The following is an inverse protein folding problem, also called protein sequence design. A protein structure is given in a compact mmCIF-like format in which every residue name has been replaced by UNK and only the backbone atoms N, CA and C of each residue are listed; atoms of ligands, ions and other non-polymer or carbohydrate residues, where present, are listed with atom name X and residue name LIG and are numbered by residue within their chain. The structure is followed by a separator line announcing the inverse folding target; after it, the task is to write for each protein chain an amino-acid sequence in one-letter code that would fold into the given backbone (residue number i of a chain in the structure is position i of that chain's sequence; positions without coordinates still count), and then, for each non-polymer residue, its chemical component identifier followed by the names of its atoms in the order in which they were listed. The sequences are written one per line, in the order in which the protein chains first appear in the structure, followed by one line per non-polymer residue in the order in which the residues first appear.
data_IF_160131435082
#
_entry.id   IF_160131435082
#
_cell.length_a   1.000
_cell.length_b   1.000
_cell.length_c   1.000
_cell.angle_alpha   90.00
_cell.angle_beta   90.00
_cell.angle_gamma   90.00
#
_symmetry.space_group_name_H-M   'P 1'
#
loop_
_entity.id
_entity.type
_entity.pdbx_description
1 polymer ?
#
# COMPACT_ATOMS: atom_id res chain seq x y z
N UNK A 1 3.11 -11.25 -12.59
CA UNK A 1 1.54 -10.57 -12.18
C UNK A 1 1.29 -9.00 -11.25
N UNK A 2 0.58 -8.29 -11.27
CA UNK A 2 0.39 -7.18 -10.44
C UNK A 2 -0.03 -7.55 -9.03
N UNK A 3 0.39 -6.96 -8.01
CA UNK A 3 0.03 -7.25 -6.72
C UNK A 3 -1.17 -6.75 -6.53
N UNK A 4 -2.01 -7.01 -5.44
CA UNK A 4 -3.40 -6.44 -5.11
C UNK A 4 -3.75 -6.22 -3.14
N UNK A 5 -3.49 -4.51 -3.26
CA UNK A 5 -3.94 -4.34 -1.45
C UNK A 5 -5.31 -3.98 -1.71
N UNK A 6 -6.24 -4.46 -1.24
CA UNK A 6 -7.27 -4.20 -0.34
C UNK A 6 -7.72 -3.42 0.89
N UNK A 7 -7.58 -1.70 0.77
CA UNK A 7 -7.80 -1.35 1.70
C UNK A 7 -8.84 -0.91 3.03
N UNK A 8 -8.65 -0.18 3.90
CA UNK A 8 -9.74 0.25 4.30
C UNK A 8 -11.04 -0.84 5.14
N UNK A 9 -10.31 -2.20 5.66
CA UNK A 9 -10.78 -3.22 6.35
C UNK A 9 -10.81 -2.80 7.55
N UNK A 10 -12.19 -3.25 8.23
CA UNK A 10 -12.98 -3.09 9.81
C UNK A 10 -13.22 -4.08 10.81
N UNK A 11 -13.28 -5.26 9.93
CA UNK A 11 -13.78 -6.43 10.96
C UNK A 11 -12.97 -8.02 10.08
N UNK A 12 -12.94 -8.71 11.22
CA UNK A 12 -12.03 -10.60 10.62
C UNK A 12 -12.47 -10.65 9.22
N UNK A 13 -14.39 -10.58 9.13
CA UNK A 13 -15.00 -10.78 8.01
C UNK A 13 -14.36 -10.35 6.44
N UNK A 14 -14.19 -8.79 6.77
CA UNK A 14 -13.38 -8.28 5.56
C UNK A 14 -12.17 -9.04 4.71
N UNK A 15 -11.06 -8.92 5.91
CA UNK A 15 -10.11 -9.23 6.00
C UNK A 15 -9.89 -11.11 5.62
N UNK A 16 -10.51 -12.21 6.09
CA UNK A 16 -10.80 -12.84 5.29
C UNK A 16 -11.44 -13.41 3.79
N UNK A 17 -12.76 -12.22 3.56
CA UNK A 17 -12.80 -12.24 2.37
C UNK A 17 -12.34 -12.16 1.48
N UNK A 18 -10.96 -11.17 1.85
CA UNK A 18 -9.98 -10.38 1.20
C UNK A 18 -8.52 -11.66 0.69
N UNK A 19 -8.35 -12.34 1.70
CA UNK A 19 -7.55 -13.32 1.64
C UNK A 19 -8.05 -14.49 0.69
N UNK A 20 -9.50 -14.97 0.79
CA UNK A 20 -9.82 -16.05 -0.19
C UNK A 20 -10.25 -15.62 -1.59
N UNK A 21 -10.40 -14.03 -1.16
CA UNK A 21 -10.33 -13.71 -3.07
C UNK A 21 -8.85 -13.30 -3.69
N UNK A 22 -8.18 -13.53 -2.67
CA UNK A 22 -6.70 -13.63 -3.12
C UNK A 22 -5.80 -12.07 -3.42
N UNK A 23 -6.01 -11.41 -2.32
CA UNK A 23 -5.45 -10.68 -1.97
C UNK A 23 -4.07 -10.82 -1.45
N UNK A 24 -3.30 -9.82 -1.58
CA UNK A 24 -1.56 -9.77 -1.76
C UNK A 24 -1.58 -8.80 -0.06
N UNK A 25 -2.11 -8.05 0.07
CA UNK A 25 -2.27 -7.24 0.95
C UNK A 25 -3.85 -6.73 1.50
N UNK A 26 -4.15 -6.70 2.91
CA UNK A 26 -4.88 -5.91 3.80
C UNK A 26 -4.60 -4.80 4.59
N UNK A 27 -5.13 -3.77 3.92
CA UNK A 27 -4.97 -2.66 5.06
C UNK A 27 -6.13 -2.20 6.03
N UNK A 28 -5.61 -1.72 6.34
CA UNK A 28 -6.03 -1.29 8.44
C UNK A 28 -6.17 0.25 8.75
N UNK A 29 -6.86 1.39 8.45
CA UNK A 29 -6.86 2.48 8.94
C UNK A 29 -6.68 2.95 10.30
N UNK A 30 -5.68 3.54 10.79
CA UNK A 30 -5.46 4.38 12.13
C UNK A 30 -5.21 5.74 12.24
N UNK A 31 -5.21 6.02 10.78
CA UNK A 31 -5.13 7.37 10.76
C UNK A 31 -6.87 8.03 10.91
N UNK A 32 -7.33 9.70 11.04
CA UNK A 32 -8.32 9.95 11.54
C UNK A 32 -9.37 9.64 10.52
N UNK A 33 -10.70 9.09 10.46
CA UNK A 33 -11.54 8.94 8.94
C UNK A 33 -12.84 8.40 9.57
N UNK A 34 -13.48 8.27 8.69
CA UNK A 34 -14.81 7.13 8.97
C UNK A 34 -14.67 5.70 8.41
N UNK A 35 -13.08 5.51 8.31
CA UNK A 35 -12.72 3.96 8.12
C UNK A 35 -11.61 3.73 9.23
N UNK A 36 -11.66 4.58 10.33
CA UNK A 36 -10.51 4.70 11.55
C UNK A 36 -10.70 2.96 11.86
N UNK A 37 -10.24 2.15 12.55
CA UNK A 37 -10.07 1.53 14.08
C UNK A 37 -9.41 1.58 15.03
N UNK A 38 -9.73 0.91 16.36
CA UNK A 38 -8.58 0.67 17.31
C UNK A 38 -8.04 -0.13 16.70
N UNK A 39 -6.62 -0.50 17.54
CA UNK A 39 -5.95 -1.52 18.72
C UNK A 39 -6.68 -3.26 18.52
N UNK A 40 -7.57 -3.11 18.87
CA UNK A 40 -8.30 -4.50 19.77
C UNK A 40 -9.08 -4.84 18.38
N UNK A 41 -9.54 -3.74 17.52
CA UNK A 41 -10.01 -4.27 16.20
C UNK A 41 -8.72 -4.87 15.16
N UNK A 42 -7.78 -4.34 14.87
CA UNK A 42 -6.97 -4.81 14.41
C UNK A 42 -5.98 -6.22 14.63
N UNK A 43 -6.26 -6.12 15.84
CA UNK A 43 -5.85 -7.62 16.60
C UNK A 43 -6.56 -8.56 16.23
N UNK A 44 -7.94 -8.13 15.99
CA UNK A 44 -8.49 -9.14 15.69
C UNK A 44 -8.95 -9.97 14.31
N UNK A 45 -8.16 -8.85 13.51
CA UNK A 45 -7.98 -9.08 11.85
C UNK A 45 -6.89 -9.77 11.84
N UNK A 46 -6.11 -9.59 12.39
CA UNK A 46 -4.55 -9.93 12.33
C UNK A 46 -4.48 -11.50 12.50
N UNK A 47 -5.20 -11.74 13.92
CA UNK A 47 -5.05 -13.30 14.38
C UNK A 47 -6.60 -13.67 13.27
N UNK A 48 -6.91 -13.59 12.95
CA UNK A 48 -7.62 -14.14 11.82
C UNK A 48 -7.33 -14.36 10.18
N UNK A 49 -5.72 -14.35 10.16
CA UNK A 49 -5.54 -14.06 9.28
C UNK A 49 -3.73 -15.21 9.45
N UNK A 50 -4.01 -15.34 10.62
CA UNK A 50 -2.54 -16.41 11.11
C UNK A 50 -2.22 -15.44 12.04
N UNK A 51 -0.66 -16.31 12.17
CA UNK A 51 0.68 -15.87 12.98
C UNK A 51 0.67 -14.39 12.34
N UNK A 52 1.26 -13.21 13.12
CA UNK A 52 2.14 -12.19 12.67
C UNK A 52 3.41 -12.61 11.85
N UNK A 53 4.02 -11.77 10.43
CA UNK A 53 5.18 -11.87 10.15
C UNK A 53 5.99 -12.39 10.90
N UNK A 54 6.45 -11.70 11.85
CA UNK A 54 7.45 -11.22 13.11
C UNK A 54 7.93 -12.42 13.74
N UNK A 55 6.72 -13.68 13.58
CA UNK A 55 6.84 -14.94 14.34
C UNK A 55 7.55 -15.45 13.36
N UNK A 56 7.58 -14.98 12.29
CA UNK A 56 8.50 -15.95 10.92
C UNK A 56 10.29 -15.10 10.99
N UNK A 57 10.20 -13.92 11.57
CA UNK A 57 11.48 -12.97 11.61
C UNK A 57 12.68 -13.80 11.90
N UNK A 58 12.64 -14.69 12.71
CA UNK A 58 13.88 -15.39 12.81
C UNK A 58 14.80 -15.94 12.38
N UNK A 59 14.24 -16.40 10.51
CA UNK A 59 15.11 -17.34 9.67
C UNK A 59 15.69 -15.75 8.63
N UNK A 60 15.36 -14.90 8.91
CA UNK A 60 15.80 -13.60 7.67
C UNK A 60 16.36 -12.24 7.99
N UNK A 61 17.34 -11.73 8.07
CA UNK A 61 17.63 -10.54 7.75
C UNK A 61 17.85 -10.10 6.62
N UNK A 62 17.80 -8.62 6.19
CA UNK A 62 17.56 -8.38 5.02
C UNK A 62 19.24 -8.16 4.38
N UNK A 63 19.11 -8.52 3.38
CA UNK A 63 20.81 -8.42 2.18
C UNK A 63 21.15 -6.99 2.75
N UNK A 64 21.78 -6.24 3.78
CA UNK A 64 22.24 -5.02 3.57
C UNK A 64 23.41 -4.48 2.32
N UNK A 65 23.23 -4.34 1.31
CA UNK A 65 23.55 -3.73 0.30
C UNK A 65 24.00 -2.37 0.25
N UNK A 66 25.21 -1.60 0.67
CA UNK A 66 25.36 -0.12 0.44
C UNK A 66 25.18 0.54 -1.16
N UNK A 67 24.33 1.89 -0.59
CA UNK A 67 23.86 2.22 -1.49
C UNK A 67 24.39 3.71 -1.69
N UNK A 68 24.58 4.22 -3.08
CA UNK A 68 25.02 5.77 -3.26
C UNK A 68 24.32 5.98 -4.75
N UNK A 69 23.42 7.36 -4.68
CA UNK A 69 22.44 7.60 -6.00
C UNK A 69 21.99 7.32 -7.04
N UNK A 70 22.87 5.99 -7.52
CA UNK A 70 22.05 5.38 -8.45
C UNK A 70 21.61 4.26 -8.00
N UNK A 71 21.12 4.58 -6.60
CA UNK A 71 20.16 3.68 -5.49
C UNK A 71 18.96 3.68 -5.70
N UNK A 72 18.32 4.98 -6.57
CA UNK A 72 16.48 4.61 -6.00
C UNK A 72 16.24 3.40 -6.73
N UNK A 73 16.67 3.38 -7.99
CA UNK A 73 15.74 1.97 -8.70
C UNK A 73 16.51 0.54 -7.76
N UNK A 74 17.65 0.62 -7.24
CA UNK A 74 17.83 -0.92 -6.67
C UNK A 74 17.39 -0.71 -5.37
N UNK A 75 17.35 0.45 -4.47
CA UNK A 75 16.69 0.24 -3.64
C UNK A 75 15.27 -0.10 -3.10
N UNK A 76 14.26 0.60 -4.10
CA UNK A 76 12.76 0.13 -4.15
C UNK A 76 12.55 -1.35 -5.09
N UNK A 77 13.42 -1.77 -6.23
CA UNK A 77 13.57 -2.90 -6.45
C UNK A 77 14.01 -3.95 -5.18
N UNK A 78 15.02 -3.71 -4.71
CA UNK A 78 15.18 -4.27 -3.51
C UNK A 78 14.16 -4.95 -2.27
N UNK A 79 13.61 -3.73 -2.17
CA UNK A 79 12.39 -3.80 -1.19
C UNK A 79 11.02 -4.64 -1.69
N UNK A 80 11.02 -4.15 -3.42
CA UNK A 80 10.12 -5.50 -3.48
C UNK A 80 10.41 -6.77 -3.29
N UNK A 81 11.64 -6.90 -3.84
CA UNK A 81 11.69 -8.47 -3.24
C UNK A 81 11.78 -8.83 -1.86
N UNK A 82 11.96 -8.05 -1.25
CA UNK A 82 11.66 -8.06 0.65
C UNK A 82 10.47 -8.58 0.73
N UNK A 83 9.63 -7.80 0.05
CA UNK A 83 8.12 -7.88 0.33
C UNK A 83 7.64 -9.00 -0.40
N UNK A 84 8.11 -8.93 -1.57
CA UNK A 84 7.68 -10.43 -2.93
C UNK A 84 8.26 -11.63 -1.25
N UNK A 85 9.48 -11.71 -0.89
CA UNK A 85 9.76 -12.91 0.19
C UNK A 85 8.92 -12.97 1.53
N UNK A 86 8.52 -11.90 2.12
CA UNK A 86 7.26 -12.25 3.19
C UNK A 86 6.01 -12.40 2.67
N UNK A 87 5.90 -12.26 1.35
CA UNK A 87 4.63 -13.01 0.90
C UNK A 87 4.06 -14.08 0.70
N UNK A 88 5.57 -15.08 0.26
CA UNK A 88 6.04 -16.29 0.51
C UNK A 88 5.60 -16.90 1.91
N UNK A 89 6.15 -16.21 2.79
CA UNK A 89 5.99 -16.57 4.00
C UNK A 89 4.72 -16.69 4.70
N UNK A 90 3.92 -15.48 4.66
CA UNK A 90 2.44 -14.81 4.95
C UNK A 90 1.83 -14.21 3.94
N UNK A 91 0.48 -14.45 3.38
CA UNK A 91 -0.44 -13.83 2.27
C UNK A 91 -1.99 -13.71 2.88
N UNK A 92 -2.59 -12.55 3.18
CA UNK A 92 -1.87 -11.60 2.94
C UNK A 92 -1.16 -10.90 4.39
N UNK A 93 -0.11 -9.55 3.14
CA UNK A 93 0.10 -9.16 4.43
C UNK A 93 -0.59 -8.09 5.54
N UNK A 94 -0.54 -7.97 6.05
CA UNK A 94 -1.14 -6.63 7.02
C UNK A 94 -0.73 -5.29 7.25
N UNK A 95 -1.30 -4.05 6.34
CA UNK A 95 -0.59 -2.89 6.69
C UNK A 95 -1.36 -2.05 7.23
N UNK A 96 -0.98 -1.13 8.70
CA UNK A 96 -1.70 -0.42 9.38
C UNK A 96 -1.61 1.20 8.72
N UNK A 97 -2.71 1.92 8.10
CA UNK A 97 -2.52 2.67 7.32
C UNK A 97 -2.32 4.16 8.69
N UNK A 98 -1.46 5.15 8.63
CA UNK A 98 -1.07 6.24 9.02
C UNK A 98 -1.18 7.76 8.65
N UNK A 99 -1.50 8.93 9.08
CA UNK A 99 -1.42 9.93 8.72
C UNK A 99 -1.41 11.10 9.72
N UNK A 100 0.03 12.34 9.81
CA UNK A 100 0.13 13.17 10.50
C UNK A 100 0.07 12.78 12.13
N UNK A 101 0.13 10.91 12.14
CA UNK A 101 0.51 10.73 13.65
C UNK A 101 1.54 10.66 14.04
N UNK A 102 2.47 11.33 15.49
CA UNK A 102 3.50 11.09 15.84
C UNK A 102 4.13 9.80 16.16
N UNK A 103 5.36 10.05 15.44
CA UNK A 103 5.88 8.51 15.01
C UNK A 103 6.21 7.36 16.58
N UNK A 104 6.18 7.85 17.41
CA UNK A 104 5.84 7.25 18.61
C UNK A 104 4.48 6.31 18.91
N UNK A 105 3.59 6.76 18.59
CA UNK A 105 2.22 6.50 18.54
C UNK A 105 1.90 5.85 17.25
N UNK A 106 2.54 5.22 15.96
CA UNK A 106 2.79 4.64 15.36
C UNK A 106 3.31 3.73 15.34
N UNK A 107 4.74 3.61 16.02
CA UNK A 107 4.91 2.31 16.12
C UNK A 107 4.60 2.04 18.14
N UNK A 108 3.73 2.26 18.83
CA UNK A 108 3.57 1.78 19.83
C UNK A 108 2.08 0.90 19.00
N UNK A 109 1.13 1.71 17.82
CA UNK A 109 0.08 0.71 17.40
C UNK A 109 0.23 -0.30 16.51
N UNK A 110 1.64 0.21 15.96
CA UNK A 110 2.39 -1.22 14.87
C UNK A 110 2.64 -2.41 16.28
N UNK A 111 3.48 -2.22 16.85
CA UNK A 111 3.58 -3.32 17.87
C UNK A 111 2.47 -3.93 18.46
N UNK A 112 1.81 -3.04 18.89
CA UNK A 112 0.39 -4.03 20.06
C UNK A 112 -0.39 -4.95 18.99
N UNK A 113 -0.93 -4.10 17.58
CA UNK A 113 -1.61 -4.84 16.51
C UNK A 113 -1.13 -5.68 15.91
N UNK A 114 0.30 -5.71 16.05
CA UNK A 114 1.19 -6.98 15.46
C UNK A 114 0.77 -6.83 13.79
N UNK A 115 0.58 -5.84 13.15
CA UNK A 115 0.19 -5.30 11.47
C UNK A 115 2.11 -5.79 11.48
N UNK A 116 2.09 -6.68 9.76
CA UNK A 116 3.07 -6.59 9.25
C UNK A 116 3.89 -5.07 8.46
N UNK A 117 3.36 -4.31 8.10
CA UNK A 117 3.76 -3.12 7.52
C UNK A 117 3.00 -1.96 8.24
N UNK A 118 4.04 -0.93 7.85
CA UNK A 118 3.72 0.43 8.64
C UNK A 118 2.98 1.32 7.17
N UNK A 119 2.08 2.35 6.72
CA UNK A 119 2.29 3.04 5.28
C UNK A 119 1.70 4.48 6.06
N UNK A 120 2.53 5.12 5.61
CA UNK A 120 2.89 6.80 5.99
C UNK A 120 1.96 7.60 4.81
N UNK A 121 0.78 7.93 5.06
CA UNK A 121 -0.48 8.61 4.10
C UNK A 121 -0.58 9.75 3.86
N UNK A 122 -0.28 10.65 4.94
CA UNK A 122 -0.25 12.42 5.47
C UNK A 122 0.73 13.04 4.58
N UNK A 123 1.43 13.72 5.32
CA UNK A 123 2.44 14.51 5.21
C UNK A 123 4.16 14.42 5.94
N UNK A 124 3.83 12.87 6.49
CA UNK A 124 5.51 12.36 6.85
C UNK A 124 6.35 12.69 6.09
N UNK A 125 7.74 12.98 6.43
CA UNK A 125 8.61 13.30 5.48
C UNK A 125 9.37 11.78 5.71
N UNK A 126 10.36 11.92 4.33
CA UNK A 126 10.97 10.39 4.67
C UNK A 126 11.86 10.03 5.44
N UNK A 127 12.80 11.02 6.35
CA UNK A 127 13.45 10.69 7.37
C UNK A 127 12.85 10.11 8.66
N UNK A 128 10.80 10.71 8.99
CA UNK A 128 9.99 9.88 9.59
C UNK A 128 10.09 8.78 9.59
N UNK A 129 10.31 7.86 8.30
CA UNK A 129 10.17 6.88 7.98
C UNK A 129 11.13 5.78 8.27
N UNK A 130 12.46 6.69 8.68
CA UNK A 130 13.74 5.76 9.27
C UNK A 130 13.47 5.70 11.15
N UNK A 131 12.30 6.44 11.77
CA UNK A 131 11.96 6.53 12.92
C UNK A 131 10.84 4.91 13.13
N UNK A 132 10.50 4.39 12.28
CA UNK A 132 9.57 3.53 12.38
C UNK A 132 10.07 2.30 12.00
N UNK A 133 9.88 1.82 13.21
CA UNK A 133 10.28 -0.07 13.65
C UNK A 133 9.62 -0.47 12.78
N UNK A 134 8.70 -1.15 11.96
CA UNK A 134 8.39 -1.90 10.80
C UNK A 134 8.69 -0.99 9.59
N UNK A 135 8.91 -1.48 8.37
CA UNK A 135 8.84 -1.77 7.11
C UNK A 135 8.12 -0.38 6.45
N UNK A 136 8.41 0.21 6.07
CA UNK A 136 7.48 1.42 5.31
C UNK A 136 7.07 1.37 4.28
N UNK A 137 5.62 1.23 3.93
CA UNK A 137 5.51 2.14 2.57
C UNK A 137 5.43 3.95 2.50
N UNK A 138 5.61 4.21 1.65
CA UNK A 138 5.47 5.96 2.06
C UNK A 138 5.02 6.18 1.24
N UNK A 139 3.77 7.22 1.08
CA UNK A 139 2.72 7.59 -0.05
C UNK A 139 3.01 9.10 -0.34
N UNK A 140 3.00 9.10 -1.90
CA UNK A 140 3.34 10.41 -2.61
C UNK A 140 1.82 10.62 -3.25
N UNK A 141 1.42 11.91 -3.18
CA UNK A 141 0.48 12.55 -3.14
C UNK A 141 0.70 13.14 -4.78
N UNK A 142 -0.03 12.89 -6.14
CA UNK A 142 0.22 13.76 -6.85
C UNK A 142 -0.69 14.32 -7.83
N UNK A 143 -0.94 15.30 -8.19
CA UNK A 143 -1.73 16.01 -8.32
C UNK A 143 -1.20 16.94 -9.84
N UNK A 144 -2.48 16.87 -10.66
CA UNK A 144 -2.45 17.33 -12.31
C UNK A 144 -1.39 17.96 -12.19
N UNK A 145 -1.23 19.22 -11.36
CA UNK A 145 -0.59 20.85 -11.41
C UNK A 145 0.46 20.26 -11.21
N UNK A 146 1.29 18.96 -10.59
CA UNK A 146 2.45 18.82 -10.43
C UNK A 146 3.06 18.36 -11.81
N UNK A 147 2.68 18.68 -12.22
CA UNK A 147 3.18 17.42 -13.53
C UNK A 147 4.89 17.90 -13.81
N UNK A 148 5.46 17.09 -13.30
CA UNK A 148 6.68 17.60 -12.67
C UNK A 148 7.97 17.87 -14.08
N UNK A 149 8.79 18.20 -14.85
CA UNK A 149 9.91 18.22 -15.34
C UNK A 149 10.85 16.93 -14.91
N UNK A 150 10.67 16.68 -13.89
CA UNK A 150 11.36 15.26 -13.15
C UNK A 150 10.07 14.58 -11.97
N UNK A 151 9.62 13.72 -12.37
CA UNK A 151 8.74 12.94 -11.29
C UNK A 151 9.50 12.45 -10.03
N UNK A 152 10.65 12.20 -10.46
CA UNK A 152 11.42 11.26 -9.27
C UNK A 152 11.96 12.24 -7.99
N UNK A 153 11.47 13.45 -8.57
CA UNK A 153 12.32 14.44 -7.37
C UNK A 153 11.90 14.09 -6.12
N UNK A 154 10.08 14.03 -6.14
CA UNK A 154 9.92 13.51 -4.71
C UNK A 154 10.27 11.84 -3.89
N UNK A 155 11.05 11.53 -4.26
CA UNK A 155 11.34 10.26 -3.98
C UNK A 155 12.77 10.00 -3.04
N UNK A 156 13.20 9.52 -2.23
CA UNK A 156 14.26 9.55 -1.31
C UNK A 156 14.29 8.33 -1.14
N UNK A 157 15.72 7.64 -1.59
CA UNK A 157 16.27 5.88 -0.92
C UNK A 157 16.14 5.87 0.00
N UNK A 158 16.27 4.86 1.13
CA UNK A 158 16.98 4.60 2.01
C UNK A 158 16.05 4.73 3.70
N UNK A 159 14.72 5.39 2.87
CA UNK A 159 14.08 5.33 4.46
C UNK A 159 12.82 4.71 3.94
N UNK A 160 11.72 4.13 3.13
CA UNK A 160 11.04 2.96 2.79
C UNK A 160 11.65 2.59 1.83
N UNK A 161 10.44 1.01 2.10
CA UNK A 161 10.96 -0.07 1.48
C UNK A 161 9.96 0.01 -0.07
N UNK A 162 9.05 0.54 0.27
CA UNK A 162 7.71 0.53 -1.30
C UNK A 162 7.12 1.98 -1.31
N UNK A 163 7.00 2.63 -2.53
CA UNK A 163 6.28 3.95 -2.92
C UNK A 163 5.29 3.47 -3.37
N UNK A 164 4.34 4.38 -2.80
CA UNK A 164 3.01 3.88 -3.41
C UNK A 164 2.61 5.63 -3.91
N UNK A 165 2.22 5.69 -5.18
CA UNK A 165 1.37 7.02 -5.34
C UNK A 165 -0.18 6.66 -5.27
N UNK A 166 -0.44 7.56 -4.65
CA UNK A 166 -2.07 8.14 -4.39
C UNK A 166 -2.55 9.42 -5.03
N UNK A 167 -3.76 9.47 -5.26
CA UNK A 167 -4.58 10.77 -6.04
C UNK A 167 -4.55 11.69 -4.99
N UNK A 168 -4.32 13.28 -5.31
CA UNK A 168 -4.51 14.19 -4.21
C UNK A 168 -5.96 14.61 -3.57
N UNK A 169 -7.10 13.61 -3.98
CA UNK A 169 -7.76 13.57 -3.79
C UNK A 169 -8.75 12.16 -3.01
N UNK A 170 -8.30 12.73 -1.57
CA UNK A 170 -8.26 11.63 -0.54
C UNK A 170 -8.98 11.86 1.18
N UNK A 171 -9.48 11.40 1.26
CA UNK A 171 -10.16 12.01 2.92
C UNK A 171 -9.14 12.45 3.74
N UNK A 172 -7.64 12.76 2.98
CA UNK A 172 -6.77 13.49 4.15
C UNK A 172 -6.10 14.46 2.67
N UNK A 173 -6.56 14.81 1.90
CA UNK A 173 -6.11 15.45 0.99
C UNK A 173 -7.36 16.06 0.62
N UNK A 174 -7.42 17.59 0.04
CA UNK A 174 -9.02 18.13 -0.75
C UNK A 174 -8.38 18.98 -1.73
N UNK A 175 -9.20 18.70 -2.63
CA UNK A 175 -9.26 19.39 -4.45
C UNK A 175 -9.95 18.54 -5.47
N UNK A 176 -10.42 19.86 -6.48
CA UNK A 176 -10.56 19.79 -7.52
C UNK A 176 -11.82 18.70 -8.42
N UNK A 177 -11.94 17.21 -7.51
CA UNK A 177 -12.43 16.34 -8.15
C UNK A 177 -12.42 15.45 -10.09
N UNK A 178 -11.06 16.34 -10.17
CA UNK A 178 -10.20 15.32 -11.27
C UNK A 178 -9.79 14.06 -11.06
N UNK A 179 -9.86 13.13 -12.29
CA UNK A 179 -8.86 11.79 -11.96
C UNK A 179 -7.57 12.03 -11.71
N UNK A 180 -6.92 10.94 -11.17
CA UNK A 180 -5.25 10.87 -11.03
C UNK A 180 -5.22 10.68 -12.49
N UNK A 181 -4.05 11.49 -12.87
CA UNK A 181 -3.36 11.80 -13.91
C UNK A 181 -2.05 10.11 -14.42
N UNK A 182 -3.01 9.16 -14.70
CA UNK A 182 -1.93 8.23 -14.84
C UNK A 182 -1.00 8.14 -15.87
N UNK A 183 -0.59 9.31 -16.46
CA UNK A 183 0.98 9.56 -16.89
C UNK A 183 1.84 9.77 -16.62
N UNK A 184 1.51 10.64 -15.54
CA UNK A 184 2.90 10.66 -14.19
C UNK A 184 3.44 9.49 -13.41
N UNK A 185 2.36 8.57 -13.11
CA UNK A 185 2.69 7.57 -13.03
C UNK A 185 3.13 6.39 -13.47
N UNK A 186 3.17 6.25 -15.09
CA UNK A 186 3.60 5.41 -15.66
C UNK A 186 4.79 6.04 -16.38
N UNK A 187 5.41 7.32 -15.79
CA UNK A 187 6.54 7.76 -16.01
C UNK A 187 7.26 7.22 -14.75
N UNK A 188 6.79 6.79 -13.44
CA UNK A 188 7.70 6.90 -12.64
C UNK A 188 7.62 4.82 -12.39
N UNK A 189 6.53 4.26 -13.00
CA UNK A 189 6.81 2.47 -13.13
C UNK A 189 7.21 2.25 -13.58
N UNK A 190 7.92 2.95 -14.88
CA UNK A 190 8.84 2.59 -15.62
C UNK A 190 9.94 2.43 -15.35
N UNK A 191 10.15 3.12 -13.98
CA UNK A 191 11.90 3.17 -13.61
C UNK A 191 11.66 2.58 -12.41
N UNK A 192 10.91 2.52 -11.23
CA UNK A 192 10.76 1.87 -10.32
C UNK A 192 9.34 0.97 -9.98
N UNK A 193 9.55 -0.10 -8.93
CA UNK A 193 8.33 -0.73 -8.95
C UNK A 193 7.44 -0.06 -7.15
N UNK A 194 5.79 0.32 -7.95
CA UNK A 194 5.22 1.16 -7.47
C UNK A 194 4.05 0.58 -7.04
N UNK A 195 3.12 0.83 -6.15
CA UNK A 195 2.16 1.30 -5.59
C UNK A 195 1.22 2.22 -6.13
N UNK A 196 0.18 1.91 -6.96
CA UNK A 196 -0.84 2.60 -7.59
C UNK A 196 -2.31 2.54 -6.85
N UNK A 197 -2.76 3.94 -6.29
CA UNK A 197 -3.59 3.61 -5.39
C UNK A 197 -4.30 4.76 -6.25
N UNK A 198 -5.39 5.09 -5.61
CA UNK A 198 -6.52 6.74 -6.25
C UNK A 198 -7.79 6.33 -7.19
N UNK A 199 -8.85 6.69 -6.44
CA UNK A 199 -10.13 5.69 -7.04
C UNK A 199 -9.80 5.00 -7.83
N UNK A 200 -9.34 4.05 -7.57
CA UNK A 200 -9.42 2.32 -8.54
C UNK A 200 -10.78 1.91 -8.40
N UNK A 201 -11.14 1.36 -9.55
CA UNK A 201 -12.58 0.14 -8.86
C UNK A 201 -12.01 -0.85 -10.03
N UNK A 202 -13.29 -1.63 -9.68
CA UNK A 202 -13.43 -3.30 -10.64
C UNK A 202 -13.63 -2.64 -11.77
N UNK A 203 -14.11 -1.57 -12.51
CA UNK A 203 -14.79 -1.40 -13.55
C UNK A 203 -13.19 -0.65 -14.46
N UNK A 204 -12.59 0.24 -13.93
CA UNK A 204 -11.21 0.88 -13.79
C UNK A 204 -9.68 0.00 -13.78
N UNK A 205 -9.76 -0.39 -13.25
CA UNK A 205 -8.57 -1.06 -13.34
C UNK A 205 -7.48 -1.81 -14.00
N UNK A 206 -8.12 -2.20 -14.58
CA UNK A 206 -7.69 -2.79 -16.26
C UNK A 206 -7.29 -2.24 -17.24
N UNK A 207 -7.82 -0.87 -16.85
CA UNK A 207 -7.28 0.46 -18.00
C UNK A 207 -6.20 0.89 -17.43
N UNK A 208 -6.06 1.17 -15.56
CA UNK A 208 -4.73 1.84 -14.60
C UNK A 208 -3.53 0.45 -15.18
N UNK A 209 -3.88 -0.75 -15.10
CA UNK A 209 -2.73 -1.57 -15.42
C UNK A 209 -2.10 -1.25 -16.71
N UNK A 210 -3.03 -1.40 -17.85
CA UNK A 210 -2.60 -1.58 -18.85
C UNK A 210 -1.62 -0.43 -19.53
N UNK A 211 -1.93 0.57 -18.61
CA UNK A 211 -1.20 2.21 -18.91
C UNK A 211 -0.18 2.42 -18.00
N UNK A 212 -0.23 2.43 -16.95
CA UNK A 212 0.96 2.16 -15.80
C UNK A 212 1.42 1.46 -15.65
N UNK A 213 0.72 0.20 -15.74
CA UNK A 213 2.03 -1.62 -15.33
C UNK A 213 2.43 -1.17 -14.18
N UNK A 214 1.57 -1.25 -13.23
CA UNK A 214 2.24 -0.79 -11.84
C UNK A 214 2.29 -2.48 -11.04
N UNK A 215 3.16 -2.15 -9.87
CA UNK A 215 4.03 -3.31 -9.51
C UNK A 215 3.00 -3.82 -8.77
N UNK A 216 1.91 -2.94 -7.99
CA UNK A 216 0.97 -3.22 -7.01
C UNK A 216 -0.31 -2.51 -6.98
N UNK A 217 -1.42 -2.91 -7.43
CA UNK A 217 -2.32 -1.52 -6.92
C UNK A 217 -3.07 -1.66 -5.40
N UNK A 218 -3.86 -0.49 -5.23
CA UNK A 218 -4.73 0.05 -3.94
C UNK A 218 -5.69 0.05 -4.10
N UNK A 219 -6.71 -0.53 -3.13
CA UNK A 219 -8.04 -0.29 -3.46
C UNK A 219 -8.64 -0.09 -2.14
N UNK A 220 -9.72 1.41 -1.81
CA UNK A 220 -10.13 1.69 -0.67
C UNK A 220 -11.64 1.71 -1.26
N UNK A 221 -11.91 2.92 -1.41
CA UNK A 221 -13.74 2.87 -1.68
C UNK A 221 -14.55 2.27 -2.88
N UNK A 222 -13.34 1.86 -4.09
CA UNK A 222 -14.04 1.20 -5.49
C UNK A 222 -14.43 -0.13 -4.79
N UNK A 223 -13.91 -0.91 -3.49
CA UNK A 223 -14.78 -1.84 -3.24
C UNK A 223 -15.78 -1.99 -2.06
N UNK A 224 -16.20 -0.99 -1.71
CA UNK A 224 -17.36 -0.46 -1.21
C UNK A 224 -18.13 -0.52 -1.73
N UNK A 225 -19.66 -0.57 -0.64
CA UNK A 225 -21.62 -0.25 -1.12
C UNK A 225 -21.79 0.49 1.00
N UNK A 226 -22.36 1.45 0.64
CA UNK A 226 -22.91 2.05 1.65
C UNK A 226 -21.49 2.33 2.71
N UNK A 227 -20.34 2.55 2.28
CA UNK A 227 -19.13 2.59 3.25
C UNK A 227 -18.97 1.77 3.70
N UNK A 228 -18.91 -0.18 3.24
CA UNK A 228 -18.86 -0.89 3.99
C UNK A 228 -18.31 -1.77 2.97
N UNK A 229 -16.81 -2.61 3.88
CA UNK A 229 -16.34 -3.58 2.54
C UNK A 229 -17.39 -4.79 1.88
N UNK A 230 -17.30 -4.38 0.56
CA UNK A 230 -18.58 -5.42 -0.13
C UNK A 230 -17.74 -6.45 -0.64
N UNK A 231 -17.86 -8.09 -0.37
CA UNK A 231 -16.97 -8.76 -1.20
C UNK A 231 -17.04 -9.36 -2.31
N UNK A 232 -18.32 -9.51 -3.01
CA UNK A 232 -18.42 -9.38 -4.41
C UNK A 232 -17.63 -8.17 -5.09
N UNK A 233 -17.56 -7.10 -5.01
CA UNK A 233 -16.67 -5.82 -5.08
C UNK A 233 -15.08 -6.55 -4.93
N UNK A 234 -14.78 -6.88 -4.00
CA UNK A 234 -13.57 -7.26 -3.74
C UNK A 234 -12.78 -8.09 -4.79
N UNK A 235 -14.12 -9.53 -4.72
CA UNK A 235 -13.93 -10.37 -5.77
C UNK A 235 -13.59 -9.90 -7.46
N UNK A 236 -14.75 -9.42 -7.52
CA UNK A 236 -14.58 -8.42 -8.65
C UNK A 236 -13.31 -7.50 -9.05
N UNK A 237 -13.01 -7.33 -8.32
CA UNK A 237 -12.00 -6.02 -8.34
C UNK A 237 -10.26 -7.18 -8.32
N UNK A 238 -10.02 -8.09 -7.75
CA UNK A 238 -9.11 -8.99 -8.22
C UNK A 238 -9.35 -9.89 -9.32
N UNK A 239 -10.54 -9.93 -9.53
CA UNK A 239 -10.68 -10.94 -10.92
C UNK A 239 -10.09 -10.16 -12.18
N UNK A 240 -10.82 -8.82 -12.03
CA UNK A 240 -10.31 -7.58 -12.72
C UNK A 240 -9.16 -7.53 -13.37
N UNK A 241 -7.89 -7.29 -12.29
CA UNK A 241 -6.94 -7.45 -11.74
C UNK A 241 -5.99 -8.97 -12.83
N UNK A 242 -6.38 -9.74 -12.43
CA UNK A 242 -5.99 -11.21 -13.01
C UNK A 242 -6.23 -11.56 -14.09
N UNK A 243 -6.81 -10.67 -14.77
CA UNK A 243 -7.89 -10.61 -16.65
C UNK A 243 -6.63 -9.79 -17.12
N UNK A 244 -6.24 -8.81 -16.92
CA UNK A 244 -5.68 -7.93 -17.20
C UNK A 244 -4.06 -8.29 -17.92
N UNK A 245 -3.69 -9.21 -16.54
CA UNK A 245 -2.19 -9.88 -16.08
C UNK A 245 -2.28 -10.95 -16.77
N UNK A 246 -3.30 -11.79 -17.39
CA UNK A 246 -3.68 -13.17 -18.14
C UNK A 246 -3.35 -12.39 -20.17
N UNK A 247 -3.77 -11.00 -20.17
CA UNK A 247 -3.84 -10.88 -21.91
C UNK A 247 -2.61 -10.11 -22.03
N UNK A 248 -1.98 -9.69 -20.84
CA UNK A 248 -0.62 -8.70 -21.23
C UNK A 248 0.51 -10.06 -21.26
#
# INVERSE_FOLDING_TARGET
MTLVKICGNRTPADVRSAAEAGADFVGMIFARSSRQIGVGEAQAMVRALGEPLAAHEIAMPPPARGHAREDEREWFRHGAQVIEAYLEAKRPLTVGVFADQPIEEVNEIALESGIDLVQLSGDETWDDCLLVTRQVIQVVHVSPLDSPSDPMRFVEPGFAIALMLDSAHGPYRGGSGRPFDWEVASIISAELPMMLAGGLTPENVGEAIARVRPWTVDVGSGTERDGRKDPERVRAFIEAVRRQDAAA
#
